data_IF_041230576776
#
_entry.id   IF_041230576776
#
_cell.length_a   1.000
_cell.length_b   1.000
_cell.length_c   1.000
_cell.angle_alpha   90.00
_cell.angle_beta   90.00
_cell.angle_gamma   90.00
#
_symmetry.space_group_name_H-M   'P 1'
#
loop_
_entity.id
_entity.type
_entity.pdbx_description
1 polymer ?
#
# COMPACT_ATOMS: atom_id res chain seq x y z
N UNK A 1 6.20 22.04 11.67
CA UNK A 1 5.79 21.90 10.29
C UNK A 1 4.28 22.69 10.44
N UNK A 2 4.39 24.12 9.88
CA UNK A 2 3.42 24.89 10.04
C UNK A 2 1.99 24.27 9.31
N UNK A 3 1.05 24.11 10.02
CA UNK A 3 -0.52 23.47 9.76
C UNK A 3 -1.21 24.59 9.18
N UNK A 4 -0.42 25.16 8.07
CA UNK A 4 -1.49 26.01 7.11
C UNK A 4 -3.06 24.87 6.93
N UNK A 5 -3.98 25.73 7.42
CA UNK A 5 -5.23 25.11 6.98
C UNK A 5 -5.31 24.90 5.49
N UNK A 6 -6.01 23.81 5.40
CA UNK A 6 -6.68 23.54 3.74
C UNK A 6 -7.42 24.66 3.53
N UNK A 7 -6.89 25.20 2.32
CA UNK A 7 -7.13 26.21 1.58
C UNK A 7 -8.72 25.81 1.22
N UNK A 8 -9.68 26.34 1.54
CA UNK A 8 -10.92 26.35 1.05
C UNK A 8 -11.22 26.96 -0.22
N UNK A 9 -11.23 25.84 -1.45
CA UNK A 9 -11.53 25.93 -2.66
C UNK A 9 -13.04 26.59 -3.32
N UNK A 10 -14.08 25.83 -2.37
CA UNK A 10 -15.26 26.15 -2.74
C UNK A 10 -16.02 26.77 -1.66
N UNK A 11 -16.34 27.93 -1.61
CA UNK A 11 -17.21 28.46 -0.41
C UNK A 11 -18.63 27.89 -0.22
N UNK A 12 -19.46 27.00 -1.30
CA UNK A 12 -20.63 26.58 -1.46
C UNK A 12 -20.13 24.88 -1.22
N UNK A 13 -21.46 24.11 -1.04
CA UNK A 13 -21.98 22.63 -1.08
C UNK A 13 -21.94 22.27 -2.31
N UNK A 14 -22.06 20.85 -3.03
CA UNK A 14 -22.76 20.78 -4.19
C UNK A 14 -24.70 20.67 -4.23
N UNK A 15 -24.76 20.43 -2.77
CA UNK A 15 -26.34 20.27 -2.58
C UNK A 15 -26.89 21.72 -2.86
N UNK A 16 -26.20 22.71 -2.39
CA UNK A 16 -26.61 24.09 -2.75
C UNK A 16 -26.74 24.93 -4.35
N UNK A 17 -25.26 24.48 -4.94
CA UNK A 17 -25.48 24.52 -6.40
C UNK A 17 -26.42 23.57 -7.15
N UNK A 18 -26.94 22.42 -7.17
CA UNK A 18 -28.18 21.43 -7.80
C UNK A 18 -29.20 22.14 -7.35
N UNK A 19 -29.70 22.37 -5.83
CA UNK A 19 -30.95 23.16 -5.85
C UNK A 19 -31.35 24.59 -6.46
N UNK A 20 -29.88 25.56 -6.71
CA UNK A 20 -29.73 26.85 -7.15
C UNK A 20 -30.00 26.46 -8.91
N UNK A 21 -29.34 25.13 -9.48
CA UNK A 21 -30.05 25.38 -11.19
C UNK A 21 -31.41 24.72 -10.82
N UNK A 22 -31.73 23.46 -10.26
CA UNK A 22 -33.06 23.62 -10.63
C UNK A 22 -34.25 24.11 -10.13
N UNK A 23 -34.29 25.52 -8.90
CA UNK A 23 -35.30 26.88 -8.98
C UNK A 23 -35.00 27.54 -10.06
N UNK A 24 -33.58 27.49 -10.72
CA UNK A 24 -33.95 28.89 -12.06
C UNK A 24 -34.34 27.82 -12.92
N UNK A 25 -34.04 26.70 -13.74
CA UNK A 25 -34.85 25.61 -14.67
C UNK A 25 -36.12 26.02 -14.71
N UNK A 26 -36.10 25.83 -12.52
CA UNK A 26 -38.27 25.45 -13.25
C UNK A 26 -39.10 26.68 -13.31
N UNK A 27 -37.68 28.44 -13.15
CA UNK A 27 -38.45 30.05 -13.53
C UNK A 27 -39.15 30.21 -12.07
N UNK A 28 -38.58 29.48 -11.15
CA UNK A 28 -39.17 29.74 -9.81
C UNK A 28 -38.95 31.33 -8.94
N UNK A 29 -37.16 31.24 -9.48
CA UNK A 29 -36.61 32.54 -8.71
C UNK A 29 -35.61 33.30 -10.02
N UNK A 30 -35.27 34.29 -9.79
CA UNK A 30 -34.13 35.04 -10.77
C UNK A 30 -32.81 34.39 -9.77
N UNK A 31 -31.66 34.92 -10.47
CA UNK A 31 -30.72 34.42 -10.67
C UNK A 31 -29.97 35.32 -9.48
N UNK A 32 -30.49 36.37 -9.03
CA UNK A 32 -29.98 37.18 -8.04
C UNK A 32 -30.64 36.74 -6.56
N UNK A 33 -31.38 36.13 -7.14
CA UNK A 33 -32.06 35.64 -5.17
C UNK A 33 -31.79 34.54 -4.97
N UNK A 34 -31.64 33.69 -6.13
CA UNK A 34 -31.08 32.24 -5.83
C UNK A 34 -29.62 32.02 -5.43
N UNK A 35 -28.97 32.98 -5.88
CA UNK A 35 -27.48 33.35 -5.46
C UNK A 35 -27.56 33.74 -3.75
N UNK A 36 -28.25 34.75 -3.24
CA UNK A 36 -28.53 34.92 -2.02
C UNK A 36 -29.15 33.94 -1.39
N UNK A 37 -29.84 33.09 -1.54
CA UNK A 37 -30.57 31.84 -1.12
C UNK A 37 -29.80 31.25 -0.44
N UNK A 38 -29.01 30.37 -1.58
CA UNK A 38 -28.17 29.15 -1.54
C UNK A 38 -26.70 29.90 -1.67
N UNK A 39 -26.53 30.99 -0.83
CA UNK A 39 -25.19 31.59 -0.89
C UNK A 39 -23.89 30.53 -2.02
N UNK A 40 -24.62 30.85 -3.43
CA UNK A 40 -23.30 30.28 -5.02
C UNK A 40 -23.42 31.66 -5.51
N UNK A 41 -22.39 31.65 -6.00
CA UNK A 41 -21.70 33.26 -6.96
C UNK A 41 -22.72 33.04 -8.02
N UNK A 42 -23.46 34.29 -8.41
CA UNK A 42 -24.10 34.83 -9.72
C UNK A 42 -23.73 34.58 -10.70
N UNK A 43 -22.15 34.37 -10.67
CA UNK A 43 -21.16 34.31 -12.45
C UNK A 43 -21.37 32.31 -11.88
N UNK A 44 -21.08 32.26 -11.26
CA UNK A 44 -21.13 30.30 -11.10
C UNK A 44 -22.48 29.75 -11.68
N UNK A 45 -23.72 30.43 -11.52
CA UNK A 45 -24.77 30.06 -11.66
C UNK A 45 -25.49 30.16 -13.20
N UNK A 46 -24.80 31.46 -13.83
CA UNK A 46 -25.04 31.73 -14.26
C UNK A 46 -24.01 31.22 -16.18
N UNK A 47 -22.81 30.52 -15.62
CA UNK A 47 -21.93 30.54 -16.48
C UNK A 47 -22.89 28.63 -16.92
N UNK A 48 -23.13 27.80 -15.44
CA UNK A 48 -23.80 26.68 -15.65
C UNK A 48 -25.46 26.75 -16.53
N UNK A 49 -25.95 28.03 -16.14
CA UNK A 49 -27.06 28.25 -16.92
C UNK A 49 -26.89 28.37 -18.38
N UNK A 50 -25.68 29.12 -18.86
CA UNK A 50 -25.46 29.10 -20.62
C UNK A 50 -24.70 28.57 -20.98
N UNK A 51 -24.94 27.07 -19.91
CA UNK A 51 -23.70 25.63 -20.78
C UNK A 51 -22.62 26.19 -20.87
N UNK A 52 -21.85 27.12 -20.19
CA UNK A 52 -20.18 27.63 -20.08
C UNK A 52 -19.72 26.21 -19.63
N UNK A 53 -20.09 26.11 -18.92
CA UNK A 53 -19.07 24.79 -17.66
C UNK A 53 -20.56 23.72 -17.27
N UNK A 54 -20.02 22.71 -17.68
CA UNK A 54 -21.22 21.61 -17.06
C UNK A 54 -21.42 21.17 -15.82
N UNK A 55 -22.48 21.13 -15.17
CA UNK A 55 -23.38 21.21 -14.14
C UNK A 55 -22.86 20.47 -13.14
N UNK A 56 -21.88 19.37 -13.41
CA UNK A 56 -21.08 18.78 -12.63
C UNK A 56 -19.99 19.16 -12.18
N UNK A 57 -19.23 19.66 -13.20
CA UNK A 57 -17.76 20.09 -13.23
C UNK A 57 -17.42 20.91 -11.80
N UNK A 58 -16.55 20.06 -10.73
CA UNK A 58 -16.10 20.96 -10.06
C UNK A 58 -14.88 20.98 -9.66
N UNK A 59 -14.14 20.41 -10.28
CA UNK A 59 -12.44 19.72 -10.72
C UNK A 59 -12.37 21.29 -11.17
N UNK A 60 -11.27 21.57 -10.40
CA UNK A 60 -10.24 22.96 -10.79
C UNK A 60 -8.75 22.48 -11.73
N UNK A 61 -8.62 22.62 -12.46
CA UNK A 61 -7.21 22.22 -13.29
C UNK A 61 -7.21 21.05 -14.64
N UNK A 62 -6.58 20.72 -15.49
CA UNK A 62 -6.35 19.91 -16.80
C UNK A 62 -7.18 18.05 -16.29
N UNK A 63 -7.74 17.80 -17.53
CA UNK A 63 -8.17 16.16 -16.96
C UNK A 63 -6.82 15.30 -16.85
N UNK A 64 -6.65 14.68 -16.56
CA UNK A 64 -5.93 13.29 -16.34
C UNK A 64 -5.87 13.25 -17.37
N UNK A 65 -4.90 12.39 -18.07
CA UNK A 65 -4.52 12.33 -19.15
C UNK A 65 -4.94 10.72 -19.68
N UNK A 66 -5.07 10.10 -18.46
CA UNK A 66 -6.22 9.29 -18.26
C UNK A 66 -7.73 8.81 -18.13
N UNK A 67 -8.43 8.52 -19.06
CA UNK A 67 -10.15 8.76 -18.29
C UNK A 67 -10.19 7.77 -16.69
N UNK A 68 -11.44 7.97 -16.27
CA UNK A 68 -11.98 7.27 -14.87
C UNK A 68 -12.23 5.69 -15.58
N UNK A 69 -12.60 5.40 -16.50
CA UNK A 69 -12.30 4.11 -17.49
C UNK A 69 -10.97 3.39 -17.56
N UNK A 70 -10.38 3.99 -18.12
CA UNK A 70 -8.77 3.61 -17.91
C UNK A 70 -7.91 3.59 -16.97
N UNK A 71 -8.11 4.52 -15.98
CA UNK A 71 -7.69 4.61 -14.68
C UNK A 71 -8.52 2.86 -13.86
N UNK A 72 -9.89 2.84 -14.28
CA UNK A 72 -9.87 1.69 -13.24
C UNK A 72 -10.21 0.32 -13.78
N UNK A 73 -9.09 0.33 -15.01
CA UNK A 73 -8.98 -1.46 -15.98
C UNK A 73 -7.22 -1.22 -14.99
N UNK A 74 -6.77 0.14 -14.94
CA UNK A 74 -5.49 -0.29 -14.34
C UNK A 74 -5.36 -0.84 -12.78
N UNK A 75 -6.45 -0.03 -12.27
CA UNK A 75 -6.30 -0.96 -10.74
C UNK A 75 -6.78 -1.97 -11.03
N UNK A 76 -7.42 -2.65 -11.46
CA UNK A 76 -8.51 -3.82 -12.00
C UNK A 76 -6.99 -4.83 -12.06
N UNK A 77 -5.70 -4.23 -13.14
CA UNK A 77 -5.01 -5.16 -13.50
C UNK A 77 -3.49 -5.37 -12.09
N UNK A 78 -3.42 -4.07 -11.76
CA UNK A 78 -2.77 -4.08 -10.33
C UNK A 78 -2.67 -4.86 -9.11
N UNK A 79 -4.32 -5.24 -9.21
CA UNK A 79 -5.09 -6.30 -8.12
C UNK A 79 -5.00 -7.59 -8.80
N UNK A 80 -5.15 -8.18 -9.80
CA UNK A 80 -5.16 -9.26 -10.06
C UNK A 80 -3.35 -9.29 -9.92
N UNK A 81 -2.80 -8.85 -10.39
CA UNK A 81 -1.32 -9.21 -10.13
C UNK A 81 -0.95 -9.50 -9.33
N UNK A 82 -0.87 -8.66 -7.84
CA UNK A 82 -0.75 -8.86 -6.88
C UNK A 82 -1.79 -9.81 -6.01
N UNK A 83 -3.17 -10.49 -6.55
CA UNK A 83 -3.46 -11.73 -6.11
C UNK A 83 -2.49 -12.72 -6.78
N UNK A 84 -2.11 -12.90 -8.13
CA UNK A 84 -0.75 -13.73 -8.39
C UNK A 84 0.11 -13.79 -7.56
N UNK A 85 0.38 -12.70 -7.04
CA UNK A 85 1.58 -13.10 -6.28
C UNK A 85 2.86 -12.34 -6.67
N UNK A 86 2.31 -10.96 -7.80
CA UNK A 86 3.36 -10.60 -8.51
C UNK A 86 3.18 -9.28 -7.96
N UNK A 87 3.47 -8.43 -7.26
CA UNK A 87 2.85 -6.83 -7.07
C UNK A 87 3.55 -6.18 -7.49
N UNK A 88 2.43 -4.94 -8.16
CA UNK A 88 3.43 -4.27 -9.19
C UNK A 88 3.92 -2.77 -8.66
N UNK A 89 5.09 -2.42 -9.04
CA UNK A 89 6.16 -1.49 -8.34
C UNK A 89 5.65 -0.20 -8.99
N UNK A 90 5.92 1.67 -8.30
CA UNK A 90 5.67 2.19 -9.20
C UNK A 90 5.97 2.57 -10.56
N UNK A 91 7.52 1.67 -10.88
CA UNK A 91 8.38 1.72 -12.13
C UNK A 91 7.36 1.41 -13.17
N UNK A 92 6.70 -0.24 -12.75
CA UNK A 92 6.39 -1.36 -13.15
C UNK A 92 5.12 -0.40 -13.69
N UNK A 93 3.98 0.26 -13.57
CA UNK A 93 2.84 0.88 -13.67
C UNK A 93 3.06 1.92 -14.60
N UNK A 94 4.27 2.81 -14.10
CA UNK A 94 4.59 4.27 -14.81
C UNK A 94 4.70 3.71 -16.36
N UNK A 95 5.39 2.64 -16.44
CA UNK A 95 6.08 1.94 -17.58
C UNK A 95 4.70 1.36 -18.68
N UNK A 96 4.36 0.68 -17.91
CA UNK A 96 3.06 0.08 -18.50
C UNK A 96 2.10 1.68 -18.96
N UNK A 97 1.74 2.55 -18.44
CA UNK A 97 1.10 3.78 -19.04
C UNK A 97 2.41 4.15 -19.59
N UNK A 98 3.18 4.67 -20.03
CA UNK A 98 3.80 5.16 -20.94
C UNK A 98 3.80 4.12 -22.32
N UNK A 99 3.99 2.74 -21.82
CA UNK A 99 3.51 2.08 -23.01
C UNK A 99 2.36 1.95 -24.14
N UNK A 100 1.19 1.96 -23.05
CA UNK A 100 -0.08 2.30 -23.78
C UNK A 100 -0.41 3.79 -24.59
N UNK A 101 0.24 4.93 -23.84
CA UNK A 101 0.45 6.50 -24.55
C UNK A 101 0.90 6.05 -25.84
N UNK A 102 2.06 5.42 -25.97
CA UNK A 102 2.74 5.49 -26.95
C UNK A 102 1.98 4.73 -28.38
N UNK A 103 1.18 3.27 -27.84
CA UNK A 103 0.55 2.93 -28.86
C UNK A 103 -0.50 3.18 -29.39
N UNK A 104 -1.22 4.52 -28.01
CA UNK A 104 -2.55 5.28 -28.73
C UNK A 104 -1.91 6.64 -29.74
N UNK A 105 -0.91 7.05 -29.50
CA UNK A 105 0.13 8.37 -30.25
C UNK A 105 -0.91 9.22 -29.72
N UNK A 106 -1.30 9.22 -28.50
CA UNK A 106 -2.01 10.64 -28.34
C UNK A 106 -1.06 11.73 -27.43
N UNK A 107 -1.31 13.17 -27.88
CA UNK A 107 -0.44 14.07 -27.00
C UNK A 107 -0.05 13.86 -25.54
N UNK A 108 0.94 13.88 -25.65
CA UNK A 108 1.22 13.95 -23.56
C UNK A 108 1.69 15.23 -23.72
N UNK A 109 1.71 15.40 -21.79
CA UNK A 109 2.39 17.07 -21.71
C UNK A 109 3.52 16.08 -20.94
N UNK A 110 3.91 14.69 -21.07
CA UNK A 110 4.92 13.88 -20.08
C UNK A 110 6.14 14.17 -21.28
N UNK A 111 7.61 14.07 -20.53
CA UNK A 111 8.50 13.80 -21.02
C UNK A 111 8.65 12.80 -21.78
N UNK A 112 8.71 12.40 -22.81
CA UNK A 112 8.95 10.82 -23.74
C UNK A 112 7.87 10.20 -23.62
N UNK A 113 6.65 10.47 -23.17
CA UNK A 113 5.24 10.35 -22.83
C UNK A 113 5.02 9.28 -21.55
N UNK A 114 6.37 9.51 -20.69
CA UNK A 114 6.07 8.65 -19.71
C UNK A 114 5.96 9.32 -18.14
N UNK A 115 4.59 8.74 -17.48
CA UNK A 115 4.11 9.85 -16.41
C UNK A 115 4.84 9.97 -15.50
N UNK A 116 4.94 10.99 -14.66
CA UNK A 116 6.12 11.51 -13.41
C UNK A 116 5.43 11.13 -12.48
N UNK A 117 6.24 10.93 -10.82
CA UNK A 117 5.56 10.93 -9.76
C UNK A 117 4.81 11.41 -9.51
N UNK A 118 4.43 13.12 -9.41
CA UNK A 118 3.45 14.05 -9.39
C UNK A 118 1.90 13.38 -10.19
N UNK A 119 2.01 12.68 -11.14
CA UNK A 119 0.98 11.71 -11.99
C UNK A 119 0.33 10.37 -10.92
N UNK A 120 1.45 9.66 -10.66
CA UNK A 120 0.98 8.47 -9.88
C UNK A 120 0.90 8.97 -8.60
N UNK A 121 0.80 10.24 -7.94
CA UNK A 121 0.62 10.10 -6.76
C UNK A 121 -1.27 10.58 -7.00
N UNK A 122 -1.26 11.66 -7.79
CA UNK A 122 -2.79 11.75 -8.28
C UNK A 122 -3.85 10.38 -8.50
N UNK A 123 -2.68 9.77 -9.17
CA UNK A 123 -4.00 8.60 -9.62
C UNK A 123 -3.83 7.54 -8.46
N UNK A 124 -3.23 7.79 -7.53
CA UNK A 124 -3.24 6.82 -5.89
C UNK A 124 -4.90 8.16 -5.25
N UNK A 125 -4.68 9.32 -5.33
CA UNK A 125 -5.51 9.75 -4.50
C UNK A 125 -6.62 9.89 -5.71
N UNK A 126 -6.89 9.38 -6.57
CA UNK A 126 -8.70 9.32 -7.46
C UNK A 126 -8.56 7.84 -7.35
N UNK A 127 -7.77 6.96 -7.14
CA UNK A 127 -8.40 5.70 -7.01
C UNK A 127 -7.66 4.73 -5.73
N UNK A 128 -8.58 5.29 -4.47
CA UNK A 128 -8.40 4.66 -3.02
C UNK A 128 -8.66 3.58 -2.70
N UNK A 129 -8.68 2.24 -3.55
CA UNK A 129 -9.04 0.72 -3.40
C UNK A 129 -7.95 0.83 -3.74
N UNK A 130 -6.34 1.36 -4.24
CA UNK A 130 -5.08 0.81 -4.61
C UNK A 130 -4.05 1.62 -3.38
N UNK A 131 -3.27 0.56 -2.73
CA UNK A 131 -2.46 2.13 -1.20
C UNK A 131 -0.94 1.01 -1.86
N UNK A 132 0.45 1.97 -1.65
CA UNK A 132 1.56 1.75 -1.34
C UNK A 132 1.48 1.15 0.02
N UNK A 133 1.84 -0.52 -0.41
CA UNK A 133 2.35 -1.98 0.72
C UNK A 133 3.87 -1.90 0.67
N UNK A 134 4.01 -2.09 1.61
CA UNK A 134 5.32 -2.90 1.85
C UNK A 134 5.20 -4.72 1.61
N UNK A 135 5.60 -5.26 0.10
CA UNK A 135 5.48 -6.96 0.26
C UNK A 135 6.47 -7.63 1.18
N UNK A 136 5.96 -8.26 2.18
CA UNK A 136 6.76 -9.36 3.09
C UNK A 136 6.97 -10.40 1.90
N UNK A 137 8.36 -10.71 2.43
CA UNK A 137 8.97 -11.87 1.21
C UNK A 137 8.73 -13.21 2.03
N UNK A 138 7.26 -13.71 1.52
CA UNK A 138 7.10 -15.15 1.82
C UNK A 138 7.92 -16.20 0.62
N UNK A 139 8.42 -17.78 1.34
CA UNK A 139 8.59 -18.58 0.61
C UNK A 139 7.86 -19.31 -0.38
N UNK A 140 7.93 -19.51 -1.24
CA UNK A 140 7.55 -20.70 -2.15
C UNK A 140 6.29 -21.48 -1.37
N UNK A 141 7.13 -22.39 -0.82
CA UNK A 141 6.34 -23.51 0.09
C UNK A 141 5.09 -23.09 1.27
N UNK A 142 5.48 -21.40 2.01
CA UNK A 142 4.58 -20.72 2.85
C UNK A 142 3.39 -20.36 1.85
N UNK A 143 3.39 -19.87 0.88
CA UNK A 143 2.56 -19.23 -0.24
C UNK A 143 1.31 -20.49 -0.69
N UNK A 144 2.11 -21.64 -0.59
CA UNK A 144 1.28 -23.07 -1.22
C UNK A 144 0.09 -23.40 -0.36
N UNK A 145 0.47 -23.06 0.77
CA UNK A 145 -0.45 -23.13 2.40
C UNK A 145 -1.56 -22.89 2.20
N UNK A 146 -2.51 -23.65 2.21
CA UNK A 146 -4.13 -23.40 2.35
C UNK A 146 -4.95 -23.22 3.55
N UNK A 147 -5.98 -23.01 4.32
CA UNK A 147 -5.97 -23.30 5.20
C UNK A 147 -6.93 -24.76 5.39
N UNK A 148 -7.03 -25.55 4.17
CA UNK A 148 -7.67 -26.57 4.57
C UNK A 148 -6.44 -27.85 4.62
N UNK A 149 -5.50 -27.73 3.95
CA UNK A 149 -3.75 -28.11 4.09
C UNK A 149 -3.56 -27.97 5.60
N UNK A 150 -3.52 -26.67 6.55
CA UNK A 150 -3.42 -26.86 7.91
C UNK A 150 -4.42 -27.98 8.99
N UNK A 151 -5.73 -27.35 8.30
CA UNK A 151 -7.01 -28.27 9.23
C UNK A 151 -6.70 -29.75 8.94
N UNK A 152 -6.32 -30.16 7.34
CA UNK A 152 -5.67 -31.85 7.47
C UNK A 152 -4.93 -32.51 8.48
N UNK A 153 -3.73 -31.38 8.45
CA UNK A 153 -2.68 -31.51 8.85
C UNK A 153 -2.55 -32.10 10.25
N UNK A 154 -3.48 -31.10 11.22
CA UNK A 154 -4.28 -31.13 12.73
C UNK A 154 -4.68 -32.15 13.25
N UNK A 155 -5.78 -32.34 11.94
CA UNK A 155 -6.78 -33.94 12.06
C UNK A 155 -5.77 -35.08 11.90
N UNK A 156 -5.03 -35.26 11.03
CA UNK A 156 -3.90 -36.47 10.96
C UNK A 156 -2.94 -36.32 12.33
N UNK A 157 -2.58 -35.28 12.61
CA UNK A 157 -1.51 -35.09 13.73
C UNK A 157 -2.69 -35.58 15.32
N UNK A 158 -4.07 -35.13 15.32
CA UNK A 158 -4.75 -35.85 16.40
C UNK A 158 -5.17 -37.61 16.24
N UNK A 159 -5.14 -37.52 14.95
CA UNK A 159 -5.68 -38.53 14.57
C UNK A 159 -4.17 -40.21 15.50
N UNK A 160 -3.07 -39.31 14.56
CA UNK A 160 -1.56 -40.11 14.93
C UNK A 160 -1.59 -40.38 16.67
N UNK A 161 -1.69 -38.88 17.38
CA UNK A 161 -1.64 -38.73 18.91
C UNK A 161 -2.36 -40.17 19.57
N UNK A 162 -4.08 -40.06 18.84
CA UNK A 162 -5.12 -40.86 19.98
C UNK A 162 -4.52 -42.74 19.21
N UNK A 163 -4.15 -42.89 18.11
CA UNK A 163 -3.47 -44.01 17.72
C UNK A 163 -2.17 -44.79 18.78
N UNK A 164 -1.61 -43.67 19.51
CA UNK A 164 -0.41 -43.82 20.20
C UNK A 164 -0.96 -43.54 21.30
N UNK A 165 -1.71 -43.56 22.11
CA UNK A 165 -2.79 -43.15 23.35
C UNK A 165 -1.52 -42.20 23.82
N UNK A 166 -1.01 -41.03 22.89
CA UNK A 166 -0.41 -39.61 23.50
C UNK A 166 -1.02 -38.22 23.18
N UNK A 167 -2.86 -38.63 23.41
CA UNK A 167 -3.17 -37.61 23.01
C UNK A 167 -3.24 -36.48 24.50
N UNK A 168 -2.93 -37.16 25.48
CA UNK A 168 -2.62 -36.32 26.94
C UNK A 168 -1.29 -35.26 26.33
N UNK A 169 -0.68 -34.58 25.48
CA UNK A 169 0.41 -34.16 25.08
C UNK A 169 -0.12 -32.64 24.61
N UNK A 170 -1.44 -33.00 24.13
CA UNK A 170 -2.12 -31.58 23.52
C UNK A 170 -2.88 -31.02 24.88
N UNK A 171 -3.27 -31.38 25.87
CA UNK A 171 -4.05 -30.73 27.32
C UNK A 171 -2.47 -30.24 27.76
N UNK A 172 -1.34 -30.94 27.72
CA UNK A 172 -0.37 -30.10 28.70
C UNK A 172 0.58 -29.12 28.17
N UNK A 173 0.36 -27.48 28.13
CA UNK A 173 1.04 -26.98 27.30
C UNK A 173 2.93 -27.10 27.55
N UNK A 174 3.24 -27.44 28.72
CA UNK A 174 4.31 -27.95 28.47
C UNK A 174 5.39 -28.91 27.99
N UNK A 175 4.36 -29.81 27.20
CA UNK A 175 4.93 -30.77 26.43
C UNK A 175 4.69 -29.96 25.02
N UNK A 176 4.62 -29.25 24.55
CA UNK A 176 4.63 -28.75 23.47
C UNK A 176 5.06 -27.57 23.48
N UNK A 177 6.66 -27.51 22.45
CA UNK A 177 7.77 -26.97 22.26
C UNK A 177 7.72 -26.37 20.84
N UNK A 178 7.88 -25.09 20.37
CA UNK A 178 8.39 -24.60 19.31
C UNK A 178 9.67 -24.00 19.43
N UNK A 179 10.38 -23.99 18.34
CA UNK A 179 11.71 -23.28 18.29
C UNK A 179 11.66 -23.21 16.87
N UNK A 180 12.20 -22.04 16.76
CA UNK A 180 12.69 -21.40 15.56
C UNK A 180 13.95 -20.51 15.86
N UNK A 181 15.18 -20.26 14.50
CA UNK A 181 15.93 -19.74 14.56
C UNK A 181 15.99 -18.00 14.12
N UNK A 182 17.06 -17.64 14.74
CA UNK A 182 17.25 -16.04 14.74
C UNK A 182 18.51 -15.55 14.53
N UNK A 183 18.37 -14.64 13.39
CA UNK A 183 19.68 -14.14 13.07
C UNK A 183 20.04 -12.55 13.69
N UNK A 184 21.16 -12.96 14.79
CA UNK A 184 21.60 -11.74 15.49
C UNK A 184 22.49 -11.05 14.04
N UNK A 185 22.40 -9.59 13.58
CA UNK A 185 23.55 -9.40 12.85
C UNK A 185 24.28 -8.33 14.07
N UNK A 186 25.57 -8.56 13.77
CA UNK A 186 26.69 -7.70 15.06
C UNK A 186 26.70 -5.99 14.37
N UNK A 187 26.49 -5.89 13.06
CA UNK A 187 26.08 -4.68 12.25
C UNK A 187 25.08 -4.18 11.86
N UNK A 188 23.92 -4.18 12.63
CA UNK A 188 22.54 -3.61 12.27
C UNK A 188 22.18 -2.85 11.03
N UNK A 189 21.21 -2.45 10.23
CA UNK A 189 21.40 -1.20 9.39
C UNK A 189 20.69 -0.27 10.09
N UNK A 190 22.02 0.96 9.84
CA UNK A 190 21.67 2.05 11.14
C UNK A 190 20.07 2.43 10.44
N UNK A 191 19.37 2.55 9.08
CA UNK A 191 18.25 3.04 8.85
C UNK A 191 18.44 4.42 8.47
N UNK A 192 17.58 5.29 8.30
CA UNK A 192 17.70 6.73 7.53
C UNK A 192 18.63 7.65 8.40
N UNK A 193 19.08 8.48 8.50
CA UNK A 193 20.02 9.50 8.64
C UNK A 193 19.93 10.61 8.22
N UNK A 194 20.24 11.99 8.91
CA UNK A 194 20.36 12.92 8.45
C UNK A 194 21.70 13.67 8.00
N UNK A 195 22.10 13.59 6.53
CA UNK A 195 23.46 14.37 6.58
C UNK A 195 23.43 15.40 5.80
N UNK A 196 24.73 15.85 5.50
CA UNK A 196 24.71 16.79 4.39
C UNK A 196 24.06 17.03 2.82
N UNK A 197 23.16 18.06 2.09
CA UNK A 197 22.52 17.50 0.99
C UNK A 197 23.92 17.38 0.19
N UNK A 198 23.59 16.82 -0.37
CA UNK A 198 25.38 16.06 -1.43
C UNK A 198 26.42 15.25 -1.51
N UNK A 199 26.26 14.84 0.15
CA UNK A 199 26.87 13.34 0.59
C UNK A 199 26.56 12.48 -0.62
N UNK A 200 27.31 11.43 -1.34
CA UNK A 200 27.06 10.17 -2.08
C UNK A 200 27.24 9.45 -0.52
N UNK A 201 27.86 9.40 -0.30
CA UNK A 201 28.58 8.37 0.83
C UNK A 201 28.14 8.40 2.46
N UNK A 202 27.91 8.36 3.64
CA UNK A 202 27.14 8.49 4.58
C UNK A 202 27.49 7.22 5.22
N UNK A 203 28.62 7.12 6.16
CA UNK A 203 28.93 5.86 7.22
C UNK A 203 28.43 6.11 8.14
N UNK A 204 28.40 5.21 9.36
CA UNK A 204 27.64 4.81 10.69
C UNK A 204 28.95 3.90 10.92
N UNK A 205 30.21 4.68 11.92
CA UNK A 205 31.13 3.51 12.34
C UNK A 205 30.48 2.35 13.45
N UNK A 206 30.02 1.96 12.78
CA UNK A 206 29.72 0.25 13.88
C UNK A 206 31.11 -0.09 14.24
N UNK A 207 30.73 -0.64 15.27
CA UNK A 207 32.15 -1.58 16.73
C UNK A 207 31.88 -3.48 15.81
N UNK A 208 31.16 -3.69 15.14
CA UNK A 208 30.96 -5.06 14.87
C UNK A 208 31.13 -5.26 13.00
N UNK A 209 31.41 -6.05 12.42
CA UNK A 209 31.99 -6.81 11.48
C UNK A 209 30.61 -7.01 10.67
N UNK A 210 30.42 -6.18 9.83
CA UNK A 210 29.43 -5.95 8.64
C UNK A 210 29.15 -7.27 8.34
N UNK A 211 29.70 -8.25 7.94
CA UNK A 211 29.80 -9.62 8.07
C UNK A 211 29.41 -10.55 8.61
N UNK A 212 29.39 -10.41 10.37
CA UNK A 212 29.16 -11.31 11.11
C UNK A 212 27.77 -11.60 11.60
N UNK A 213 27.25 -12.44 11.47
CA UNK A 213 25.86 -12.54 12.20
C UNK A 213 26.00 -13.53 13.06
N UNK A 214 25.27 -13.53 14.49
CA UNK A 214 25.66 -14.74 15.51
C UNK A 214 23.83 -15.47 15.36
N UNK A 215 23.81 -16.71 14.96
CA UNK A 215 22.09 -17.46 15.19
C UNK A 215 21.90 -18.33 16.19
N UNK A 216 21.31 -17.99 16.75
CA UNK A 216 20.59 -18.57 17.73
C UNK A 216 19.30 -19.44 18.17
N UNK A 217 19.17 -20.44 18.18
CA UNK A 217 17.84 -21.38 18.13
C UNK A 217 17.32 -21.08 19.56
N UNK A 218 16.22 -20.46 19.32
CA UNK A 218 15.34 -19.97 20.60
C UNK A 218 13.89 -21.05 20.93
N UNK A 219 13.83 -21.74 21.50
CA UNK A 219 13.39 -22.76 21.73
C UNK A 219 12.08 -22.34 23.11
N UNK A 220 10.98 -22.46 22.78
CA UNK A 220 9.72 -21.99 23.95
C UNK A 220 8.50 -22.93 24.09
N UNK A 221 8.47 -23.57 25.14
CA UNK A 221 7.28 -24.72 25.78
C UNK A 221 5.90 -23.63 25.12
N UNK A 222 4.68 -24.19 24.68
CA UNK A 222 3.49 -23.24 25.35
C UNK A 222 3.06 -22.88 26.43
N UNK A 223 3.42 -23.59 27.12
CA UNK A 223 3.56 -22.81 28.77
C UNK A 223 4.73 -21.71 29.24
N UNK A 224 5.17 -21.21 28.32
CA UNK A 224 6.18 -20.12 28.43
C UNK A 224 7.52 -20.45 28.96
N UNK A 225 7.78 -21.46 29.35
CA UNK A 225 9.23 -21.43 29.77
C UNK A 225 10.10 -21.86 28.42
N UNK A 226 11.64 -21.85 28.81
CA UNK A 226 12.42 -21.67 28.36
C UNK A 226 13.45 -22.96 28.14
N UNK A 227 14.13 -23.15 26.97
CA UNK A 227 15.01 -23.75 27.17
C UNK A 227 16.21 -23.11 26.29
N UNK A 228 17.53 -23.91 27.23
CA UNK A 228 19.08 -23.21 26.81
C UNK A 228 19.45 -22.66 25.49
N UNK A 229 19.43 -21.63 25.43
CA UNK A 229 19.49 -21.12 23.41
C UNK A 229 20.46 -21.87 23.18
N UNK A 230 20.14 -22.49 21.95
CA UNK A 230 21.74 -22.90 20.96
C UNK A 230 22.33 -21.85 19.94
N UNK A 231 23.63 -21.33 20.85
CA UNK A 231 23.86 -20.22 19.58
C UNK A 231 25.19 -20.70 18.77
N UNK A 232 24.77 -20.45 17.76
CA UNK A 232 25.79 -20.68 16.57
C UNK A 232 26.66 -19.56 16.35
N UNK A 233 28.40 -19.28 16.56
CA UNK A 233 29.07 -18.52 16.40
C UNK A 233 29.43 -18.37 15.19
N UNK A 234 29.86 -17.55 14.18
CA UNK A 234 30.18 -16.94 13.38
C UNK A 234 31.68 -17.75 13.16
N UNK A 235 32.03 -18.69 11.92
CA UNK A 235 33.61 -19.38 11.85
C UNK A 235 34.15 -20.01 12.71
N UNK A 236 33.47 -21.08 12.98
CA UNK A 236 33.85 -22.37 13.87
C UNK A 236 33.80 -23.32 12.89
N UNK A 237 34.48 -24.06 11.98
CA UNK A 237 34.02 -25.41 11.56
C UNK A 237 35.06 -26.20 12.57
N UNK A 238 33.87 -27.36 13.09
CA UNK A 238 34.10 -28.19 13.73
C UNK A 238 35.24 -29.12 12.98
N UNK A 239 36.01 -29.30 13.61
CA UNK A 239 37.20 -30.38 13.43
C UNK A 239 36.41 -31.20 12.46
N UNK A 240 36.78 -31.81 11.62
CA UNK A 240 37.01 -33.04 10.65
C UNK A 240 37.85 -34.14 11.57
N UNK A 241 37.09 -35.21 11.87
CA UNK A 241 37.12 -36.34 12.31
C UNK A 241 38.11 -36.97 10.64
#
# INVERSE_FOLDING_TARGET
MSTKGKRVIHRYSEESLRSALIEIREGTSSILGTSKKYGVPRSTIQDRIHGRIPDEARKMGPHSILSNSEEAILVKWCGDLARCGFPSKMDDLLDTVQAIIKDDGRPTPFLNGRPGRKWYMGFLIRNPSISLREAEGISKGRAVITQESIKKWFEELKGFLREHNASIILDDPSRIYNGDETSFSLCPKTGKVLAPKGYKNVYNIQKGSEKETITVLLVFSASGQTIAPIVVFPYVRPPKE
#
